data_IF_175549123546
#
_entry.id   IF_175549123546
#
_cell.length_a   1.000
_cell.length_b   1.000
_cell.length_c   1.000
_cell.angle_alpha   90.00
_cell.angle_beta   90.00
_cell.angle_gamma   90.00
#
_symmetry.space_group_name_H-M   'P 1'
#
loop_
_entity.id
_entity.type
_entity.pdbx_description
1 polymer ?
#
# COMPACT_ATOMS: atom_id res chain seq x y z
N UNK A 1 13.49 15.53 12.94
CA UNK A 1 13.04 13.88 12.92
C UNK A 1 14.39 13.60 13.04
N UNK A 2 14.59 12.51 14.28
CA UNK A 2 15.92 11.86 13.84
C UNK A 2 16.37 11.38 12.31
N UNK A 3 17.30 11.90 12.06
CA UNK A 3 18.33 11.16 11.06
C UNK A 3 18.21 9.97 10.78
N UNK A 4 17.11 9.33 10.29
CA UNK A 4 16.96 8.47 9.24
C UNK A 4 17.23 8.32 8.02
N UNK A 5 17.88 6.74 7.61
CA UNK A 5 18.77 6.91 6.65
C UNK A 5 17.15 7.09 5.11
N UNK A 6 17.36 7.95 4.14
CA UNK A 6 17.04 7.58 3.26
C UNK A 6 16.42 5.60 2.37
N UNK A 7 15.30 5.45 2.77
CA UNK A 7 14.47 4.59 2.11
C UNK A 7 15.46 4.11 0.51
N UNK A 8 16.31 3.01 0.53
CA UNK A 8 16.83 3.29 -1.45
C UNK A 8 15.75 1.67 -1.75
N UNK A 9 14.95 2.41 -3.27
CA UNK A 9 14.58 1.64 -3.73
C UNK A 9 14.96 0.66 -4.33
N UNK A 10 15.41 -0.59 -4.41
CA UNK A 10 15.95 -1.56 -5.25
C UNK A 10 14.87 -2.21 -6.02
N UNK A 11 15.47 -2.56 -6.78
CA UNK A 11 14.55 -3.86 -7.98
C UNK A 11 13.82 -4.94 -7.22
N UNK A 12 13.69 -4.85 -6.41
CA UNK A 12 13.17 -6.16 -5.16
C UNK A 12 11.75 -5.57 -4.50
N UNK A 13 11.50 -6.06 -3.72
CA UNK A 13 10.07 -5.65 -3.02
C UNK A 13 10.45 -4.64 -1.78
N UNK A 14 9.38 -4.31 -1.42
CA UNK A 14 9.78 -3.40 0.10
C UNK A 14 9.30 -4.02 1.11
N UNK A 15 9.69 -3.31 2.49
CA UNK A 15 8.58 -4.01 4.00
C UNK A 15 7.65 -3.24 4.33
N UNK A 16 6.74 -4.01 4.97
CA UNK A 16 5.54 -3.22 5.31
C UNK A 16 5.95 -1.62 5.92
N UNK A 17 7.31 -2.24 7.24
CA UNK A 17 7.84 -0.85 7.82
C UNK A 17 8.01 0.31 6.99
N UNK A 18 8.36 0.26 5.49
CA UNK A 18 9.12 1.05 5.02
C UNK A 18 8.12 1.61 4.55
N UNK A 19 6.60 1.53 4.03
CA UNK A 19 5.46 1.49 3.76
C UNK A 19 4.89 2.38 4.78
N UNK A 20 5.20 2.26 6.04
CA UNK A 20 4.46 2.90 7.19
C UNK A 20 5.70 4.60 7.56
N UNK A 21 6.63 3.85 7.28
CA UNK A 21 7.78 5.34 7.29
C UNK A 21 7.27 6.30 6.33
N UNK A 22 6.84 6.12 5.28
CA UNK A 22 7.24 6.93 3.96
C UNK A 22 5.84 7.34 4.31
N UNK A 23 5.06 6.65 3.92
CA UNK A 23 3.25 7.51 4.23
C UNK A 23 3.30 8.17 5.24
N UNK A 24 3.71 7.93 6.71
CA UNK A 24 2.83 8.28 7.85
C UNK A 24 4.39 9.42 8.45
N UNK A 25 5.72 9.17 8.14
CA UNK A 25 6.73 9.46 8.82
C UNK A 25 7.69 10.38 7.83
N UNK A 26 6.38 11.04 6.76
CA UNK A 26 7.91 11.62 5.33
C UNK A 26 9.21 10.66 5.52
N UNK A 27 9.58 9.91 5.65
CA UNK A 27 10.70 8.97 4.83
C UNK A 27 11.23 9.26 4.04
N UNK A 28 12.67 10.07 3.64
CA UNK A 28 12.75 10.55 2.34
C UNK A 28 13.16 9.13 1.83
N UNK A 29 12.90 8.74 0.01
CA UNK A 29 13.46 8.01 -0.29
C UNK A 29 14.66 8.07 -1.70
N UNK A 30 14.82 7.04 -2.16
CA UNK A 30 15.77 7.35 -3.43
C UNK A 30 16.37 5.75 -4.35
N UNK A 31 16.31 6.60 -5.54
CA UNK A 31 16.23 5.12 -6.46
C UNK A 31 17.86 4.58 -6.34
N UNK A 32 17.51 2.75 -6.17
CA UNK A 32 19.28 2.23 -6.04
C UNK A 32 19.95 2.17 -7.69
N UNK A 33 20.94 1.88 -7.73
CA UNK A 33 21.51 1.69 -8.37
C UNK A 33 20.92 0.47 -9.18
N UNK A 34 20.21 -0.82 -8.92
CA UNK A 34 19.72 -1.34 -9.41
C UNK A 34 18.56 -1.94 -9.97
N UNK A 35 17.71 -1.08 -9.19
CA UNK A 35 16.29 -0.25 -9.96
C UNK A 35 16.83 0.42 -10.92
N UNK A 36 17.76 1.17 -10.99
CA UNK A 36 18.45 2.28 -12.45
C UNK A 36 18.22 1.50 -13.41
N UNK A 37 19.37 0.30 -13.15
CA UNK A 37 19.90 -0.48 -14.52
C UNK A 37 18.54 -1.15 -14.46
N UNK A 38 17.88 -2.23 -14.21
CA UNK A 38 16.62 -2.78 -14.53
C UNK A 38 15.44 -1.49 -14.96
N UNK A 39 15.39 -0.64 -14.94
CA UNK A 39 14.25 0.83 -15.39
C UNK A 39 15.03 0.58 -17.17
N UNK A 40 16.43 1.00 -16.67
CA UNK A 40 16.85 0.94 -18.10
C UNK A 40 16.71 0.08 -19.35
N UNK A 41 16.96 -0.97 -18.51
CA UNK A 41 16.80 -2.20 -19.61
C UNK A 41 15.36 -2.36 -20.14
N UNK A 42 14.58 -2.88 -19.14
CA UNK A 42 13.17 -2.13 -19.92
C UNK A 42 12.27 -1.16 -20.45
N UNK A 43 13.22 -0.07 -20.67
CA UNK A 43 13.01 0.85 -21.32
C UNK A 43 13.42 0.62 -22.49
N UNK A 44 14.98 0.16 -22.41
CA UNK A 44 15.34 -0.14 -24.09
C UNK A 44 14.79 -1.27 -24.93
N UNK A 45 13.95 -2.49 -24.07
CA UNK A 45 13.42 -3.38 -24.88
C UNK A 45 11.78 -2.77 -25.29
N UNK A 46 10.77 -2.01 -24.41
CA UNK A 46 10.26 -1.27 -25.19
C UNK A 46 10.51 0.00 -26.09
N UNK A 47 11.38 0.41 -26.46
CA UNK A 47 11.77 1.29 -27.21
C UNK A 47 11.99 0.11 -28.64
N UNK A 48 12.80 -1.01 -29.14
CA UNK A 48 12.94 -1.77 -29.72
C UNK A 48 12.12 -2.35 -30.05
N UNK A 49 10.80 -2.62 -29.18
CA UNK A 49 9.73 -3.29 -30.21
C UNK A 49 8.41 -1.90 -30.39
N UNK A 50 8.71 -0.67 -29.94
CA UNK A 50 7.94 0.09 -30.66
C UNK A 50 8.28 0.91 -32.18
N UNK A 51 9.75 0.09 -32.85
CA UNK A 51 10.35 0.64 -34.14
C UNK A 51 9.77 -1.46 -34.42
N UNK A 52 9.33 -2.07 -34.52
CA UNK A 52 9.15 -3.33 -34.61
C UNK A 52 7.49 -3.42 -35.62
N UNK A 53 7.81 -4.44 -36.68
CA UNK A 53 6.39 -4.39 -37.42
C UNK A 53 5.59 -5.01 -36.66
N UNK A 54 5.69 -5.93 -35.64
CA UNK A 54 4.84 -6.79 -34.74
C UNK A 54 3.78 -6.14 -34.35
N UNK A 55 2.22 -5.56 -33.93
CA UNK A 55 1.40 -5.06 -32.75
C UNK A 55 2.06 -5.69 -31.48
N UNK A 56 1.70 -4.63 -30.24
CA UNK A 56 2.41 -5.33 -28.72
C UNK A 56 1.46 -4.14 -28.12
N UNK A 57 0.23 -5.32 -27.61
CA UNK A 57 -0.61 -4.37 -26.19
C UNK A 57 0.32 -3.42 -25.52
N UNK A 58 -0.92 -2.45 -25.84
CA UNK A 58 -0.34 -0.79 -24.63
C UNK A 58 1.03 -0.19 -25.17
N UNK A 59 1.45 -0.32 -26.69
CA UNK A 59 2.81 -0.46 -26.69
C UNK A 59 2.52 0.26 -28.18
N UNK A 60 2.44 -0.01 -29.21
CA UNK A 60 1.82 -0.08 -30.71
C UNK A 60 0.11 -0.67 -30.86
N UNK A 61 -0.34 -0.58 -29.95
CA UNK A 61 -2.27 -0.59 -29.67
C UNK A 61 -3.15 0.02 -28.37
N UNK A 62 -3.97 0.19 -29.02
CA UNK A 62 -5.05 1.04 -27.59
C UNK A 62 -4.97 -0.03 -26.16
N UNK A 63 -5.94 0.26 -25.62
CA UNK A 63 -6.31 -0.54 -24.34
C UNK A 63 -7.52 -0.71 -24.26
N UNK A 64 -7.72 -2.09 -23.19
CA UNK A 64 -9.23 -2.33 -23.25
C UNK A 64 -9.73 -2.94 -24.51
N UNK A 65 -11.48 -1.89 -24.73
CA UNK A 65 -11.87 -2.33 -26.16
C UNK A 65 -11.42 -1.71 -27.06
N UNK A 66 -10.33 -1.05 -27.51
CA UNK A 66 -9.40 -0.29 -28.18
C UNK A 66 -8.03 -1.69 -28.41
N UNK A 67 -7.99 -2.40 -28.15
CA UNK A 67 -6.67 -3.42 -27.66
C UNK A 67 -6.21 -3.82 -29.35
N UNK A 68 -7.33 -3.79 -30.40
CA UNK A 68 -6.85 -4.55 -31.55
C UNK A 68 -7.09 -3.18 -32.59
N UNK A 69 -6.49 -1.53 -32.01
CA UNK A 69 -6.18 -0.48 -32.86
C UNK A 69 -5.01 -0.29 -32.87
N UNK A 70 -4.76 -0.09 -33.89
CA UNK A 70 -3.49 0.24 -34.18
C UNK A 70 -3.16 2.12 -33.76
N UNK A 71 -1.59 2.63 -33.28
CA UNK A 71 -1.55 3.89 -32.60
C UNK A 71 -0.52 4.16 -33.81
N UNK A 72 -0.82 5.33 -34.16
CA UNK A 72 0.47 5.71 -35.06
C UNK A 72 1.33 6.39 -33.90
N UNK A 73 2.90 6.44 -34.42
CA UNK A 73 3.72 6.71 -33.28
C UNK A 73 3.58 7.97 -32.78
N UNK A 74 3.75 8.90 -34.12
CA UNK A 74 3.51 10.25 -33.81
C UNK A 74 2.27 10.78 -32.20
N UNK A 75 1.60 9.54 -32.39
CA UNK A 75 0.62 9.87 -30.74
C UNK A 75 0.41 8.91 -30.28
N UNK A 76 1.50 8.11 -29.83
CA UNK A 76 2.09 7.47 -28.46
C UNK A 76 1.71 8.26 -27.51
N UNK A 77 2.36 9.11 -27.34
CA UNK A 77 2.64 10.07 -26.18
C UNK A 77 1.24 10.40 -26.11
N UNK A 78 0.29 11.11 -26.72
CA UNK A 78 -0.78 11.62 -26.31
C UNK A 78 -1.87 10.81 -26.02
N UNK A 79 -1.74 9.41 -26.41
CA UNK A 79 -2.61 8.70 -26.46
C UNK A 79 -2.33 7.83 -24.45
N UNK A 80 -0.76 8.12 -24.62
CA UNK A 80 -0.27 7.92 -22.62
C UNK A 80 -1.02 9.00 -21.51
N UNK A 81 -1.09 10.00 -22.16
CA UNK A 81 -2.13 11.71 -21.19
C UNK A 81 -3.67 11.73 -21.32
N UNK A 82 -3.78 10.96 -22.19
CA UNK A 82 -5.45 10.77 -22.08
C UNK A 82 -5.65 9.41 -21.41
N UNK A 83 -5.07 8.72 -21.67
CA UNK A 83 -5.28 7.67 -20.74
C UNK A 83 -5.02 7.71 -19.33
N UNK A 84 -4.29 8.60 -18.52
CA UNK A 84 -4.67 9.49 -17.53
C UNK A 84 -5.72 10.20 -17.32
N UNK A 85 -5.96 11.16 -18.16
CA UNK A 85 -7.04 12.35 -18.33
C UNK A 85 -8.49 11.10 -18.15
N UNK A 86 -8.53 10.26 -18.85
CA UNK A 86 -9.44 9.25 -18.73
C UNK A 86 -10.10 8.91 -18.02
N UNK A 87 -9.16 8.02 -17.28
CA UNK A 87 -9.20 7.11 -16.09
C UNK A 87 -9.45 7.70 -14.57
N UNK A 88 -8.63 9.12 -14.75
CA UNK A 88 -9.00 9.90 -12.88
C UNK A 88 -10.00 10.37 -13.31
N UNK A 89 -11.04 9.31 -13.00
CA UNK A 89 -12.67 9.21 -13.06
C UNK A 89 -13.15 9.12 -11.44
N UNK A 90 -12.32 9.34 -10.48
CA UNK A 90 -12.74 9.32 -9.35
C UNK A 90 -13.58 9.90 -8.50
N UNK A 91 -14.54 9.63 -7.64
CA UNK A 91 -15.65 10.61 -7.04
C UNK A 91 -15.49 10.25 -5.36
N UNK A 92 -16.56 11.12 -4.87
CA UNK A 92 -16.41 10.92 -3.32
C UNK A 92 -15.89 11.79 -2.68
N UNK A 93 -15.31 11.94 -1.35
CA UNK A 93 -14.13 12.13 -0.15
C UNK A 93 -13.08 11.84 -0.67
N UNK A 94 -11.73 12.83 -0.44
CA UNK A 94 -10.55 12.58 -0.96
C UNK A 94 -10.27 11.72 0.07
N UNK A 95 -9.30 10.97 -0.51
CA UNK A 95 -8.75 9.86 0.58
C UNK A 95 -7.30 10.27 1.40
N UNK A 96 -7.53 9.64 2.67
CA UNK A 96 -6.11 10.33 3.22
C UNK A 96 -4.70 10.19 2.30
N UNK A 97 -4.27 11.47 2.72
CA UNK A 97 -2.63 11.92 2.36
C UNK A 97 -1.89 10.57 2.63
N UNK A 98 -1.75 10.13 4.00
CA UNK A 98 -0.67 8.69 4.66
C UNK A 98 -1.02 7.83 3.03
N UNK A 99 -2.34 7.32 2.15
CA UNK A 99 -2.59 6.05 1.88
C UNK A 99 -2.44 6.36 0.55
N UNK A 100 -2.35 8.35 -0.28
CA UNK A 100 -2.04 8.35 -1.31
C UNK A 100 -0.69 8.06 -1.31
N UNK A 101 0.68 8.32 -0.51
CA UNK A 101 1.82 8.30 -0.40
C UNK A 101 2.44 7.19 -0.15
N UNK A 102 1.38 6.00 0.11
CA UNK A 102 1.97 4.48 0.36
C UNK A 102 1.70 3.90 -0.86
N UNK A 103 0.28 4.46 -1.71
CA UNK A 103 0.37 4.05 -3.27
C UNK A 103 1.27 4.40 -4.18
N UNK A 104 1.58 5.75 -3.98
CA UNK A 104 2.95 6.05 -4.80
C UNK A 104 4.04 5.44 -4.37
N UNK A 105 4.84 5.06 -3.27
CA UNK A 105 5.55 4.49 -3.11
C UNK A 105 5.88 2.94 -3.39
N UNK A 106 4.48 2.35 -3.58
CA UNK A 106 4.23 1.04 -3.98
C UNK A 106 4.16 1.22 -5.54
N UNK A 107 3.68 2.04 -6.04
CA UNK A 107 4.29 2.37 -7.72
C UNK A 107 5.39 2.79 -7.89
N UNK A 108 5.80 3.49 -8.00
CA UNK A 108 7.54 3.88 -7.56
C UNK A 108 8.70 2.19 -7.54
N UNK A 109 8.11 1.28 -6.46
CA UNK A 109 8.60 0.21 -6.07
C UNK A 109 8.32 -0.58 -7.33
N UNK A 110 6.88 -1.21 -7.81
CA UNK A 110 6.79 -1.64 -8.78
C UNK A 110 7.07 -1.62 -10.35
N UNK A 111 7.18 -0.12 -10.52
CA UNK A 111 8.27 0.48 -11.27
C UNK A 111 9.75 -0.09 -11.63
N UNK A 112 10.38 0.45 -10.31
CA UNK A 112 11.86 -0.18 -10.44
C UNK A 112 12.27 -1.37 -10.51
N UNK A 113 11.23 -2.35 -9.99
CA UNK A 113 11.28 -3.86 -10.53
C UNK A 113 12.07 -4.47 -12.15
N UNK A 114 11.57 -3.04 -13.26
CA UNK A 114 11.76 -2.98 -14.52
C UNK A 114 10.95 -3.52 -15.69
N UNK A 115 10.07 -4.50 -15.03
CA UNK A 115 9.23 -5.28 -15.79
C UNK A 115 8.12 -4.41 -16.36
N UNK A 116 8.00 -3.20 -16.07
CA UNK A 116 7.10 -2.60 -16.61
C UNK A 116 7.62 -1.49 -18.21
N UNK A 117 8.68 -1.03 -18.16
CA UNK A 117 9.32 -0.93 -19.30
C UNK A 117 9.08 0.76 -19.29
N UNK A 118 9.12 1.06 -18.54
CA UNK A 118 9.02 2.80 -18.04
C UNK A 118 10.49 3.14 -18.02
N UNK A 119 10.97 4.43 -18.37
CA UNK A 119 12.39 5.10 -18.26
C UNK A 119 12.40 5.32 -16.44
N UNK A 120 13.77 5.48 -16.30
CA UNK A 120 14.05 6.08 -15.30
C UNK A 120 13.62 7.24 -14.16
N UNK A 121 13.33 8.01 -15.75
CA UNK A 121 12.54 9.46 -15.20
C UNK A 121 11.09 9.01 -14.40
N UNK A 122 10.68 8.02 -14.73
CA UNK A 122 9.35 8.28 -13.97
C UNK A 122 9.02 7.86 -12.78
N UNK A 123 9.95 6.73 -12.62
CA UNK A 123 10.04 6.23 -11.13
C UNK A 123 10.78 7.15 -10.43
N UNK A 124 11.39 8.54 -10.94
CA UNK A 124 12.11 9.34 -10.27
C UNK A 124 11.53 10.50 -9.99
N UNK A 125 10.34 10.79 -10.98
CA UNK A 125 9.28 11.86 -10.65
C UNK A 125 8.32 11.53 -9.99
N UNK A 126 8.02 10.37 -9.54
CA UNK A 126 7.49 9.78 -8.02
C UNK A 126 7.88 9.92 -6.78
N UNK A 127 9.24 9.46 -6.99
CA UNK A 127 10.31 9.90 -5.71
C UNK A 127 10.38 11.42 -5.38
N UNK A 128 10.81 12.00 -6.08
CA UNK A 128 10.59 13.92 -6.20
C UNK A 128 9.77 13.92 -5.97
N UNK A 129 8.13 13.64 -6.28
CA UNK A 129 6.85 14.20 -5.52
C UNK A 129 6.73 13.92 -4.27
N UNK A 130 7.33 12.75 -3.74
CA UNK A 130 6.81 11.90 -2.41
C UNK A 130 8.12 12.73 -1.40
N UNK A 131 9.44 12.86 -1.76
CA UNK A 131 10.10 13.67 -1.32
C UNK A 131 10.29 15.20 -1.07
N UNK A 132 9.45 15.77 -1.88
CA UNK A 132 9.02 17.16 -1.95
C UNK A 132 7.70 17.48 -0.70
N UNK A 133 7.85 16.04 -0.50
CA UNK A 133 5.96 16.69 0.45
C UNK A 133 4.52 17.07 -0.32
N UNK A 134 4.50 16.63 -1.73
CA UNK A 134 3.59 16.89 -2.58
C UNK A 134 2.67 15.49 -2.66
N UNK A 135 1.33 15.40 -2.35
CA UNK A 135 0.26 14.14 -2.70
C UNK A 135 -0.66 14.45 -3.41
N UNK A 136 -0.42 13.66 -4.71
CA UNK A 136 -2.12 14.51 -5.39
C UNK A 136 -3.24 14.22 -4.45
N UNK A 137 -4.33 14.40 -4.52
CA UNK A 137 -5.93 14.29 -4.17
C UNK A 137 -6.38 13.55 -5.54
N UNK A 138 -6.75 12.05 -4.35
CA UNK A 138 -7.59 11.00 -5.14
C UNK A 138 -8.54 10.97 -4.05
N UNK A 139 -9.39 10.26 -5.13
CA UNK A 139 -10.69 10.49 -4.71
C UNK A 139 -11.43 8.62 -4.31
N UNK A 140 -11.84 8.29 -3.26
CA UNK A 140 -11.98 6.65 -2.79
C UNK A 140 -13.09 6.13 -3.26
N UNK A 141 -13.77 6.35 -4.70
CA UNK A 141 -14.73 5.49 -5.53
C UNK A 141 -14.18 5.74 -6.67
N UNK A 142 -14.19 4.51 -7.58
CA UNK A 142 -14.24 4.39 -9.09
C UNK A 142 -13.21 3.41 -9.54
N UNK A 143 -12.48 2.59 -8.28
CA UNK A 143 -11.70 1.58 -8.74
C UNK A 143 -12.07 0.14 -8.73
N UNK A 144 -11.89 -0.69 -9.53
CA UNK A 144 -13.19 -1.86 -9.33
C UNK A 144 -12.04 -2.85 -8.60
N UNK A 145 -11.32 -2.75 -8.02
CA UNK A 145 -9.55 -3.68 -7.23
C UNK A 145 -9.44 -4.88 -8.66
N UNK A 146 -9.69 -4.98 -9.58
CA UNK A 146 -9.58 -6.43 -9.99
C UNK A 146 -8.52 -6.89 -11.00
N UNK A 147 -7.77 -5.81 -11.98
CA UNK A 147 -6.42 -6.13 -12.19
C UNK A 147 -5.70 -5.00 -11.77
N UNK A 148 -6.26 -3.66 -11.18
CA UNK A 148 -5.47 -2.88 -11.35
C UNK A 148 -6.64 -1.40 -10.59
N UNK A 149 -5.66 -0.58 -9.74
CA UNK A 149 -6.46 0.68 -8.71
C UNK A 149 -6.24 1.92 -10.04
N UNK A 150 -6.48 1.10 -11.30
CA UNK A 150 -6.57 2.66 -12.33
C UNK A 150 -7.07 3.97 -11.96
N UNK A 151 -8.23 3.98 -11.51
CA UNK A 151 -8.66 5.47 -11.59
C UNK A 151 -7.89 6.35 -10.03
N UNK A 152 -7.33 5.53 -8.99
CA UNK A 152 -6.63 6.24 -7.96
C UNK A 152 -5.33 6.77 -8.28
N UNK A 153 -4.88 5.26 -9.21
CA UNK A 153 -3.74 5.67 -9.76
C UNK A 153 -3.48 6.32 -10.94
N UNK A 154 -4.51 6.90 -11.61
CA UNK A 154 -4.66 7.68 -12.62
C UNK A 154 -4.70 8.93 -11.95
N UNK A 155 -5.16 9.52 -10.95
CA UNK A 155 -5.51 10.59 -10.23
C UNK A 155 -3.53 10.80 -9.58
N UNK A 156 -3.40 10.10 -8.89
CA UNK A 156 -1.67 10.45 -8.58
C UNK A 156 -1.19 10.34 -9.40
N UNK A 157 -1.38 10.10 -10.94
CA UNK A 157 -0.22 10.25 -12.43
C UNK A 157 -0.15 11.45 -12.81
N UNK A 158 -1.36 12.52 -12.86
CA UNK A 158 -1.63 13.30 -13.29
C UNK A 158 -1.05 14.29 -12.68
N UNK A 159 -0.42 14.86 -11.86
CA UNK A 159 0.64 15.59 -11.04
C UNK A 159 2.08 15.27 -12.08
N UNK A 160 2.46 14.05 -12.18
CA UNK A 160 3.88 14.13 -13.18
C UNK A 160 3.82 14.73 -14.25
N UNK A 161 2.97 15.23 -14.93
CA UNK A 161 2.58 15.65 -15.85
C UNK A 161 2.17 17.05 -15.76
N UNK A 162 2.20 18.20 -14.24
CA UNK A 162 1.52 19.19 -14.34
C UNK A 162 0.14 19.65 -14.54
N UNK A 163 -0.55 18.39 -13.98
CA UNK A 163 -2.14 18.23 -14.19
C UNK A 163 -2.97 17.87 -12.87
N UNK A 164 -3.65 18.11 -12.93
CA UNK A 164 -4.68 17.61 -11.69
C UNK A 164 -4.02 18.65 -10.39
N UNK A 165 -4.37 18.24 -8.93
CA UNK A 165 -4.76 18.90 -7.65
C UNK A 165 -3.43 17.89 -6.73
N UNK A 166 -2.78 18.55 -5.67
CA UNK A 166 -2.01 18.27 -4.49
C UNK A 166 -2.57 19.05 -2.99
N UNK A 167 -2.05 18.28 -2.24
CA UNK A 167 -1.67 18.64 -0.90
C UNK A 167 -0.46 18.91 -0.99
N UNK A 168 -0.41 20.01 -0.62
CA UNK A 168 2.01 20.39 -0.41
C UNK A 168 1.69 19.71 1.40
N UNK A 169 2.52 19.72 1.76
CA UNK A 169 3.33 18.77 3.31
C UNK A 169 2.21 19.59 4.57
N UNK A 170 1.98 20.62 4.57
CA UNK A 170 0.42 21.30 5.36
C UNK A 170 0.00 20.82 5.45
N UNK A 171 -0.90 20.57 4.21
CA UNK A 171 -2.11 19.48 4.14
C UNK A 171 -2.93 20.89 3.08
N UNK A 172 -2.38 21.71 2.57
CA UNK A 172 -2.95 23.40 1.37
C UNK A 172 -3.05 22.55 0.07
N UNK A 173 -4.53 22.78 -0.15
CA UNK A 173 -4.61 22.05 -1.65
C UNK A 173 -4.05 23.27 -3.00
N UNK A 174 -3.43 22.48 -3.61
CA UNK A 174 -2.62 23.79 -4.58
C UNK A 174 -3.29 22.96 -6.19
N UNK A 175 -2.55 23.59 -6.91
CA UNK A 175 -2.91 23.37 -8.42
C UNK A 175 -1.29 22.53 -8.70
N UNK A 176 -1.28 21.39 -9.52
CA UNK A 176 -0.19 20.57 -9.37
C UNK A 176 0.99 21.34 -9.62
N UNK A 177 0.77 21.59 -11.04
CA UNK A 177 1.88 22.54 -12.16
C UNK A 177 2.76 23.60 -11.13
N UNK A 178 2.04 24.36 -10.47
CA UNK A 178 2.37 24.98 -9.47
C UNK A 178 3.22 24.83 -8.30
N UNK A 179 2.73 23.90 -7.76
CA UNK A 179 3.20 22.99 -6.64
C UNK A 179 4.55 22.53 -7.01
N UNK A 180 4.52 21.72 -8.12
CA UNK A 180 5.83 21.24 -8.18
C UNK A 180 6.73 22.27 -9.11
N UNK A 181 6.23 23.27 -9.71
CA UNK A 181 7.28 24.53 -9.39
C UNK A 181 7.93 25.48 -8.53
N UNK A 182 7.07 25.34 -7.64
CA UNK A 182 7.49 25.50 -6.34
C UNK A 182 8.12 24.67 -5.88
N UNK A 183 8.22 23.57 -5.76
CA UNK A 183 9.58 22.42 -5.25
C UNK A 183 11.05 22.29 -6.13
N UNK A 184 11.08 23.24 -7.15
CA UNK A 184 12.32 23.27 -8.04
C UNK A 184 11.96 21.59 -9.24
N UNK A 185 11.08 21.55 -9.14
CA UNK A 185 10.44 20.07 -9.97
C UNK A 185 10.12 20.43 -11.66
N UNK A 186 10.33 19.71 -12.38
CA UNK A 186 9.31 19.89 -13.93
C UNK A 186 8.82 18.81 -14.50
N UNK A 187 7.49 19.08 -14.52
CA UNK A 187 6.72 17.95 -15.42
C UNK A 187 7.31 17.32 -16.09
N UNK A 188 6.97 15.83 -16.03
CA UNK A 188 7.92 14.55 -17.12
C UNK A 188 6.49 14.43 -18.21
N UNK A 189 7.42 14.62 -19.63
CA UNK A 189 6.76 14.12 -21.03
C UNK A 189 6.57 12.17 -21.03
N UNK A 190 5.58 11.97 -21.15
CA UNK A 190 5.55 10.47 -21.36
C UNK A 190 5.54 9.93 -22.59
N UNK A 191 6.22 8.74 -22.53
CA UNK A 191 6.39 7.82 -23.99
C UNK A 191 5.24 6.89 -23.83
N UNK A 192 5.42 5.70 -24.85
CA UNK A 192 4.73 4.83 -25.04
C UNK A 192 4.63 3.12 -23.78
N UNK A 193 3.81 2.96 -23.56
CA UNK A 193 3.31 2.42 -22.23
C UNK A 193 3.37 3.42 -21.40
N UNK A 194 4.25 4.00 -20.75
CA UNK A 194 3.96 4.62 -19.64
C UNK A 194 3.09 5.35 -18.76
N UNK A 195 2.10 6.01 -19.68
CA UNK A 195 0.66 6.06 -19.23
C UNK A 195 0.15 4.93 -18.39
N UNK A 196 0.25 3.72 -19.38
CA UNK A 196 -0.57 2.51 -18.56
C UNK A 196 0.10 2.10 -17.38
N UNK A 197 1.58 1.87 -17.50
CA UNK A 197 2.53 1.32 -16.42
C UNK A 197 2.51 2.67 -14.75
N UNK A 198 1.69 3.62 -14.96
CA UNK A 198 1.85 4.41 -14.33
C UNK A 198 0.41 4.25 -13.07
N UNK A 199 -0.58 3.02 -13.64
CA UNK A 199 -2.19 3.25 -13.43
C UNK A 199 -2.32 2.03 -13.43
N UNK A 200 -1.34 0.80 -13.79
CA UNK A 200 -1.96 -0.51 -13.76
C UNK A 200 -1.07 -1.16 -12.73
N UNK A 201 -1.64 -1.60 -11.58
CA UNK A 201 -1.33 -1.91 -10.24
C UNK A 201 -2.23 -1.52 -9.18
N UNK A 202 -1.84 -2.92 -8.17
CA UNK A 202 -2.93 -2.83 -7.27
C UNK A 202 -2.27 -1.98 -5.67
N UNK A 203 -1.44 -1.40 -6.00
CA UNK A 203 -0.56 -0.50 -5.37
C UNK A 203 -1.28 0.61 -4.36
N UNK A 204 -2.97 1.01 -4.62
CA UNK A 204 -3.48 1.74 -3.42
C UNK A 204 -4.23 0.88 -2.35
N UNK A 205 -4.71 -0.52 -3.04
CA UNK A 205 -5.29 -1.04 -1.88
C UNK A 205 -4.17 -2.20 -1.58
N UNK A 206 -2.73 -1.91 -1.90
CA UNK A 206 -2.06 -2.87 -1.44
C UNK A 206 -2.11 -1.85 0.11
N UNK A 207 -1.41 -0.81 -0.17
CA UNK A 207 -1.17 0.54 0.82
C UNK A 207 -2.40 0.91 1.86
N UNK A 208 -3.34 0.87 1.32
CA UNK A 208 -4.54 0.54 2.89
C UNK A 208 -4.40 -0.70 3.21
N UNK A 209 -3.98 -1.81 2.92
CA UNK A 209 -4.10 -3.09 3.71
C UNK A 209 -2.58 -2.92 4.83
N UNK A 210 -1.59 -2.23 4.39
CA UNK A 210 -0.40 -2.36 5.13
C UNK A 210 -0.51 -1.14 6.24
N UNK A 211 -1.51 -0.19 5.63
CA UNK A 211 -1.36 0.81 7.08
C UNK A 211 -2.82 0.16 7.93
N UNK A 212 -4.08 -0.52 7.42
CA UNK A 212 -4.54 -1.04 8.27
C UNK A 212 -4.06 -1.95 9.30
N UNK A 213 -3.21 -2.67 8.51
CA UNK A 213 -2.54 -4.07 9.64
C UNK A 213 -1.84 -3.19 10.57
N UNK A 214 -1.29 -2.27 10.54
CA UNK A 214 0.01 -1.64 11.71
C UNK A 214 -1.02 -0.85 12.22
N UNK A 215 -2.66 -0.62 12.23
CA UNK A 215 -3.16 0.76 13.01
C UNK A 215 -3.96 -0.94 13.59
N UNK A 216 -4.46 -1.56 12.98
CA UNK A 216 -5.38 -2.86 13.70
C UNK A 216 -3.32 -3.62 15.13
N UNK A 217 -2.51 -3.62 14.27
CA UNK A 217 -1.68 -3.90 15.82
C UNK A 217 -1.77 -3.42 17.02
N UNK A 218 -2.11 -1.96 16.69
CA UNK A 218 -1.78 -0.93 17.20
C UNK A 218 -3.60 -1.31 18.63
N UNK A 219 -4.47 -1.28 17.83
CA UNK A 219 -5.84 -1.46 18.38
C UNK A 219 -5.91 -2.81 18.91
N UNK A 220 -5.24 -3.90 18.41
CA UNK A 220 -5.36 -5.13 19.34
C UNK A 220 -4.86 -4.87 20.89
N UNK A 221 -3.48 -4.49 20.93
CA UNK A 221 -2.55 -4.41 21.68
C UNK A 221 -3.58 -3.41 23.12
N UNK A 222 -4.30 -1.90 22.54
CA UNK A 222 -5.24 -1.79 23.03
C UNK A 222 -6.50 -2.34 23.63
N UNK A 223 -7.00 -3.18 22.62
CA UNK A 223 -8.53 -4.22 23.43
C UNK A 223 -7.85 -5.07 24.45
N UNK A 224 -6.69 -5.54 24.42
CA UNK A 224 -6.40 -6.71 26.16
C UNK A 224 -5.60 -5.58 27.08
N UNK A 225 -5.74 -4.66 26.99
CA UNK A 225 -5.82 -3.81 28.20
C UNK A 225 -7.31 -2.93 28.30
N UNK A 226 -8.05 -3.05 27.31
CA UNK A 226 -9.29 -2.60 28.29
C UNK A 226 -9.66 -3.54 28.47
N UNK A 227 -9.31 -4.71 28.49
CA UNK A 227 -10.31 -6.29 28.48
C UNK A 227 -9.48 -6.81 29.77
N UNK A 228 -8.28 -6.32 30.24
CA UNK A 228 -7.94 -6.45 31.91
C UNK A 228 -8.81 -5.34 32.57
N UNK A 229 -8.68 -4.08 32.10
CA UNK A 229 -9.38 -2.74 33.05
C UNK A 229 -10.55 -3.42 33.40
N UNK A 230 -11.85 -3.58 32.43
CA UNK A 230 -12.88 -4.15 32.29
C UNK A 230 -13.23 -5.60 33.12
N UNK A 231 -12.51 -6.67 33.32
CA UNK A 231 -11.89 -7.96 34.01
C UNK A 231 -11.94 -7.35 35.44
N UNK A 232 -11.05 -6.22 35.67
CA UNK A 232 -11.08 -5.62 37.19
C UNK A 232 -12.20 -5.01 37.87
N UNK A 233 -12.45 -3.77 37.12
CA UNK A 233 -14.04 -3.58 36.81
C UNK A 233 -14.97 -3.74 37.46
N UNK A 234 -15.06 -5.45 36.50
CA UNK A 234 -16.60 -5.97 36.87
C UNK A 234 -16.30 -7.35 38.10
N UNK A 235 -14.74 -7.14 38.46
CA UNK A 235 -14.97 -8.15 39.51
C UNK A 235 -14.58 -9.34 38.63
N UNK A 236 -14.41 -9.59 37.58
CA UNK A 236 -14.61 -10.92 36.88
C UNK A 236 -13.31 -11.58 36.62
N UNK A 237 -12.80 -12.54 36.93
CA UNK A 237 -12.14 -13.91 36.91
C UNK A 237 -10.97 -14.12 35.99
N UNK A 238 -9.47 -14.09 36.34
CA UNK A 238 -8.64 -14.59 35.64
C UNK A 238 -8.12 -15.86 35.22
N UNK A 239 -9.43 -16.65 35.68
CA UNK A 239 -8.73 -17.88 36.04
C UNK A 239 -9.15 -18.45 34.50
N UNK A 240 -10.20 -18.05 33.91
CA UNK A 240 -10.65 -18.42 31.96
C UNK A 240 -9.38 -18.42 31.29
N UNK A 241 -8.62 -17.44 31.59
CA UNK A 241 -7.23 -17.25 31.07
C UNK A 241 -6.28 -18.04 31.22
N UNK A 242 -6.03 -18.95 32.17
CA UNK A 242 -5.15 -19.77 32.41
C UNK A 242 -4.45 -20.76 31.45
N UNK A 243 -3.28 -20.38 31.56
CA UNK A 243 -2.10 -21.24 30.27
C UNK A 243 -2.93 -22.52 29.69
N UNK A 244 -2.71 -23.14 30.74
CA UNK A 244 -2.75 -24.79 30.73
C UNK A 244 -4.74 -24.78 30.12
N UNK A 245 -5.55 -23.98 30.62
CA UNK A 245 -7.07 -24.01 29.82
C UNK A 245 -6.77 -23.62 28.45
N UNK A 246 -5.92 -22.55 28.03
CA UNK A 246 -6.00 -22.07 26.87
C UNK A 246 -5.26 -23.00 25.89
N UNK A 247 -4.28 -23.64 26.46
CA UNK A 247 -3.57 -24.63 25.68
C UNK A 247 -4.52 -26.11 24.80
N UNK A 248 -5.34 -25.90 25.71
CA UNK A 248 -6.11 -26.88 25.53
C UNK A 248 -6.94 -26.63 23.81
N UNK A 249 -6.91 -25.39 23.30
CA UNK A 249 -7.36 -25.20 21.82
C UNK A 249 -6.65 -24.66 21.66
N UNK A 250 -5.32 -24.81 20.67
CA UNK A 250 -4.19 -24.51 20.17
C UNK A 250 -4.38 -23.25 19.00
N UNK A 251 -5.14 -22.53 19.17
CA UNK A 251 -5.91 -21.37 18.19
C UNK A 251 -4.21 -19.89 18.97
N UNK A 252 -3.96 -19.42 17.90
CA UNK A 252 -2.45 -18.59 18.30
C UNK A 252 -2.52 -17.34 18.39
N UNK A 253 -3.54 -16.65 17.98
CA UNK A 253 -3.76 -15.53 18.41
C UNK A 253 -4.32 -15.46 19.91
N UNK A 254 -5.41 -16.47 20.35
CA UNK A 254 -5.93 -16.61 21.71
C UNK A 254 -4.77 -17.05 22.44
N UNK A 255 -4.09 -17.96 22.30
CA UNK A 255 -2.69 -17.87 23.32
C UNK A 255 -2.13 -16.58 23.54
N UNK A 256 -1.79 -15.90 22.94
CA UNK A 256 -1.61 -14.10 22.48
C UNK A 256 -2.38 -13.26 23.30
N UNK A 257 -3.38 -12.98 23.26
CA UNK A 257 -4.03 -12.92 23.44
C UNK A 257 -4.49 -12.93 25.44
N UNK A 258 -4.19 -14.41 25.64
CA UNK A 258 -4.45 -14.75 27.10
C UNK A 258 -3.57 -14.30 27.82
N UNK A 259 -2.28 -14.44 27.46
CA UNK A 259 -1.10 -14.39 27.60
C UNK A 259 -0.73 -12.62 28.24
N UNK A 260 -1.37 -11.71 27.56
CA UNK A 260 -1.40 -10.39 27.77
C UNK A 260 -2.04 -10.60 28.80
N UNK A 261 -3.62 -10.38 28.53
CA UNK A 261 -4.60 -10.15 30.01
C UNK A 261 -3.95 -11.43 31.32
N UNK A 262 -3.21 -12.26 31.16
CA UNK A 262 -2.50 -12.60 32.55
C UNK A 262 -1.32 -11.46 32.83
N UNK A 263 -0.90 -11.42 32.00
CA UNK A 263 0.62 -10.70 32.30
C UNK A 263 -0.25 -9.13 32.92
N UNK A 264 -1.00 -8.44 32.11
CA UNK A 264 -1.23 -7.30 32.76
C UNK A 264 -2.49 -7.64 33.64
N UNK A 265 -3.14 -8.10 34.01
CA UNK A 265 -3.97 -8.64 35.55
C UNK A 265 -3.09 -9.57 36.53
N UNK A 266 -1.71 -9.97 36.27
CA UNK A 266 -0.79 -10.54 37.43
C UNK A 266 -0.80 -9.25 38.70
N UNK A 267 -0.89 -10.00 39.49
CA UNK A 267 -0.84 -9.61 41.52
C UNK A 267 -2.18 -8.75 41.78
N UNK A 268 -2.93 -8.57 40.44
CA UNK A 268 -4.00 -7.49 40.53
C UNK A 268 -4.92 -7.40 42.14
N UNK A 269 -5.09 -6.57 43.07
CA UNK A 269 -5.51 -6.42 44.67
C UNK A 269 -7.03 -6.82 43.77
N UNK A 270 -7.52 -6.01 42.80
CA UNK A 270 -9.09 -6.11 42.64
C UNK A 270 -9.14 -7.93 42.64
N UNK A 271 -8.38 -8.39 41.39
CA UNK A 271 -8.76 -10.08 40.97
C UNK A 271 -8.80 -10.59 42.43
N UNK A 272 -8.18 -10.19 43.30
CA UNK A 272 -7.45 -10.81 44.62
C UNK A 272 -8.28 -11.05 45.69
N UNK A 273 -9.51 -9.77 45.24
CA UNK A 273 -10.55 -9.19 46.36
C UNK A 273 -11.44 -10.57 46.82
N UNK A 274 -11.48 -10.97 45.12
CA UNK A 274 -13.20 -12.22 45.18
C UNK A 274 -12.98 -13.45 44.61
N UNK A 275 -11.01 -13.81 44.32
CA UNK A 275 -10.51 -14.96 44.20
C UNK A 275 -11.22 -16.34 44.86
N UNK A 276 -11.90 -15.68 46.45
CA UNK A 276 -12.60 -16.90 47.14
C UNK A 276 -13.95 -16.57 47.76
N UNK A 277 -15.01 -17.37 47.65
CA UNK A 277 -16.23 -16.70 48.59
C UNK A 277 -16.92 -15.95 47.45
N UNK A 278 -16.74 -15.72 46.09
CA UNK A 278 -17.42 -15.59 45.04
C UNK A 278 -18.65 -16.21 44.59
N UNK A 279 -19.92 -15.84 44.57
CA UNK A 279 -21.43 -16.83 44.20
C UNK A 279 -20.99 -17.10 42.87
N UNK A 280 -20.44 -16.11 41.74
CA UNK A 280 -20.28 -16.14 40.23
C UNK A 280 -19.92 -17.58 40.24
N UNK A 281 -20.16 -18.58 39.47
CA UNK A 281 -19.84 -19.26 38.92
C UNK A 281 -18.84 -18.83 37.50
N UNK A 282 -19.55 -18.36 37.01
CA UNK A 282 -18.51 -17.95 35.68
C UNK A 282 -18.92 -16.69 35.36
N UNK A 283 -17.67 -15.75 34.69
CA UNK A 283 -18.48 -14.36 34.14
C UNK A 283 -19.03 -14.69 32.89
N UNK A 284 -19.64 -13.42 32.21
CA UNK A 284 -20.36 -13.71 31.19
C UNK A 284 -19.31 -14.00 29.59
N UNK A 285 -20.07 -14.13 28.66
CA UNK A 285 -18.81 -14.41 27.53
C UNK A 285 -17.97 -13.06 27.05
N UNK A 286 -18.43 -11.82 27.36
CA UNK A 286 -17.90 -10.82 27.07
C UNK A 286 -16.70 -10.46 27.84
N UNK A 287 -16.41 -11.16 29.25
CA UNK A 287 -14.86 -11.27 29.98
C UNK A 287 -14.45 -12.44 29.51
N UNK A 288 -15.21 -13.40 29.86
CA UNK A 288 -14.77 -15.14 30.22
C UNK A 288 -13.78 -15.32 28.86
N UNK A 289 -14.55 -14.95 27.40
CA UNK A 289 -14.21 -15.26 26.08
C UNK A 289 -13.54 -14.02 25.34
N UNK A 290 -13.03 -13.66 26.05
CA UNK A 290 -12.48 -11.87 25.39
C UNK A 290 -10.68 -12.67 24.89
N UNK A 291 -10.00 -13.80 24.98
CA UNK A 291 -8.54 -14.11 24.33
C UNK A 291 -9.37 -14.85 23.52
N UNK A 292 -10.23 -15.58 23.30
CA UNK A 292 -10.92 -16.21 21.87
C UNK A 292 -11.45 -15.18 20.77
N UNK A 293 -12.07 -14.14 21.12
CA UNK A 293 -12.70 -13.30 20.70
C UNK A 293 -11.46 -12.40 19.90
N UNK A 294 -10.11 -11.54 20.78
CA UNK A 294 -9.40 -11.02 20.62
C UNK A 294 -8.21 -11.62 19.83
N UNK A 295 -8.24 -13.15 19.89
CA UNK A 295 -7.27 -14.10 19.39
C UNK A 295 -7.74 -14.23 17.46
N UNK A 296 -8.83 -14.14 17.67
CA UNK A 296 -9.83 -14.41 16.41
C UNK A 296 -9.32 -13.22 15.20
N UNK A 297 -9.10 -11.91 15.79
CA UNK A 297 -8.59 -10.88 15.13
C UNK A 297 -7.04 -11.28 14.41
N UNK A 298 -6.57 -11.31 15.62
CA UNK A 298 -5.45 -11.59 15.16
C UNK A 298 -4.81 -12.51 14.29
N UNK A 299 -5.84 -13.72 14.64
CA UNK A 299 -5.27 -14.53 13.59
C UNK A 299 -5.64 -14.25 12.04
N UNK A 300 -6.79 -13.78 11.99
CA UNK A 300 -7.13 -12.92 10.95
C UNK A 300 -6.26 -11.85 10.23
N UNK A 301 -5.57 -11.17 11.48
CA UNK A 301 -4.27 -10.01 10.57
C UNK A 301 -3.21 -11.08 10.19
N UNK A 302 -2.86 -11.60 10.58
CA UNK A 302 -1.99 -12.78 10.51
C UNK A 302 -2.55 -13.37 9.12
N UNK A 303 -3.19 -14.15 8.81
CA UNK A 303 -3.68 -14.36 7.48
C UNK A 303 -3.32 -13.38 6.76
N UNK A 304 -3.97 -11.86 6.88
CA UNK A 304 -4.32 -11.05 5.85
C UNK A 304 -2.29 -10.25 5.87
N UNK A 305 -1.56 -10.69 7.12
CA UNK A 305 -0.40 -10.03 6.99
C UNK A 305 0.31 -10.95 5.77
N UNK A 306 0.14 -12.29 6.07
CA UNK A 306 1.12 -13.18 5.11
C UNK A 306 0.67 -13.18 3.35
N UNK A 307 -0.27 -12.42 3.07
CA UNK A 307 -0.92 -11.94 1.44
C UNK A 307 -0.03 -10.95 1.51
N UNK A 308 -0.54 -9.65 2.77
CA UNK A 308 0.25 -8.34 2.27
C UNK A 308 2.43 -8.56 2.00
N UNK A 309 2.30 -9.33 2.48
CA UNK A 309 4.19 -9.61 2.88
C UNK A 309 4.66 -9.93 1.14
N UNK A 310 3.78 -11.27 0.91
CA UNK A 310 3.94 -11.24 -0.85
C UNK A 310 3.77 -10.69 -2.05
N UNK A 311 2.76 -9.72 -1.70
CA UNK A 311 2.46 -8.60 -2.53
C UNK A 311 3.44 -7.54 -2.43
N UNK A 312 3.63 -7.23 -1.49
CA UNK A 312 5.10 -6.21 -0.95
C UNK A 312 6.33 -6.35 -1.75
N UNK A 313 6.30 -8.00 -2.33
CA UNK A 313 7.79 -8.31 -3.14
C UNK A 313 7.14 -8.74 -4.92
N UNK A 314 6.21 -8.67 -4.89
CA UNK A 314 5.43 -8.99 -5.99
C UNK A 314 5.43 -7.91 -7.32
N UNK A 315 5.87 -8.03 -8.40
CA UNK A 315 5.52 -7.27 -9.81
C UNK A 315 4.18 -7.04 -9.90
N UNK A 316 3.59 -6.08 -10.58
CA UNK A 316 1.71 -6.14 -10.44
C UNK A 316 2.11 -4.87 -11.59
N UNK A 317 1.52 -5.47 -12.73
CA UNK A 317 1.68 -4.49 -14.06
C UNK A 317 1.08 -5.63 -15.61
N UNK A 318 0.51 -5.09 -16.23
CA UNK A 318 0.38 -5.71 -17.45
C UNK A 318 0.11 -4.78 -18.76
N UNK A 319 1.00 -5.07 -20.26
CA UNK A 319 1.99 -6.26 -19.95
C UNK A 319 3.27 -6.29 -19.52
N UNK A 320 3.79 -7.28 -19.40
CA UNK A 320 5.04 -7.39 -18.68
C UNK A 320 6.17 -7.71 -19.60
N UNK A 321 7.37 -6.51 -19.54
CA UNK A 321 8.11 -7.05 -20.18
C UNK A 321 8.93 -8.17 -19.65
N UNK A 322 9.29 -9.77 -19.56
CA UNK A 322 9.92 -10.59 -19.46
C UNK A 322 11.38 -10.42 -19.58
N UNK A 323 12.43 -11.06 -18.97
CA UNK A 323 14.01 -10.84 -18.51
C UNK A 323 14.48 -11.51 -20.30
N UNK A 324 13.62 -12.64 -20.99
CA UNK A 324 14.19 -13.23 -22.44
C UNK A 324 14.02 -12.02 -23.00
N UNK A 325 13.11 -10.68 -23.06
CA UNK A 325 12.54 -9.70 -24.22
C UNK A 325 11.08 -10.07 -24.62
N UNK A 326 10.34 -10.65 -24.37
CA UNK A 326 8.78 -11.21 -24.50
C UNK A 326 8.36 -10.18 -23.86
N UNK A 327 7.18 -9.54 -24.53
CA UNK A 327 5.95 -8.74 -23.66
C UNK A 327 5.01 -10.03 -23.40
N UNK A 328 4.29 -10.10 -22.73
CA UNK A 328 2.99 -10.77 -22.38
C UNK A 328 2.52 -10.06 -21.54
N UNK A 329 1.05 -10.41 -21.94
CA UNK A 329 -0.25 -10.01 -21.53
C UNK A 329 -0.42 -10.71 -20.27
N UNK A 330 -1.07 -10.30 -19.11
CA UNK A 330 -1.08 -11.42 -17.65
C UNK A 330 -1.96 -10.37 -16.60
N UNK A 331 -2.82 -11.18 -15.34
CA UNK A 331 -3.99 -10.35 -15.18
C UNK A 331 -3.38 -10.87 -13.63
#
# INVERSE_FOLDING_TARGET
MPDVDPLVIENTGVDADDVVDVARNFRRISLGSDAIAALELGAARVAALFESSEPVYGVSTGFGALANTNIPADRSAELQVNLLRSHAAGMGDEVESEVVRAMMLLRARSLAMGFSGARPLVAQAIVDLLNAGITPVVREHGSLGASGDLAPLAAAALPLIGEGSVRNADGTLEDALSAIRNAGLEPIELRAKEGLALINGTDGMLGMLVLALEDLGQLAKVSDIAGAMTTEALLGTDRAFAHDLIAMRPQVGQAESADNLRSLLNESPVIASHRHGDDRVQDPYSIRCTPQVHGAVRDAASYAAAITDRELVSFIDNPVVLPDGRVESCG
#
